data_IF_356743644881
#
_entry.id   IF_356743644881
#
_cell.length_a   1.000
_cell.length_b   1.000
_cell.length_c   1.000
_cell.angle_alpha   90.00
_cell.angle_beta   90.00
_cell.angle_gamma   90.00
#
_symmetry.space_group_name_H-M   'P 1'
#
loop_
_entity.id
_entity.type
_entity.pdbx_description
1 polymer ?
#
# COMPACT_ATOMS: atom_id res chain seq x y z
N UNK A 1 31.86 11.07 -18.62
CA UNK A 1 32.06 9.63 -18.21
C UNK A 1 30.72 9.64 -17.28
N UNK A 2 29.55 9.20 -17.77
CA UNK A 2 28.15 8.86 -16.75
C UNK A 2 28.52 7.62 -15.76
N UNK A 3 28.17 8.38 -14.12
CA UNK A 3 28.41 7.62 -12.91
C UNK A 3 27.46 6.67 -12.55
N UNK A 4 26.32 6.53 -13.92
CA UNK A 4 25.23 5.91 -13.37
C UNK A 4 25.26 4.45 -14.41
N UNK A 5 26.13 2.97 -13.27
CA UNK A 5 25.83 1.87 -13.92
C UNK A 5 24.61 1.08 -13.96
N UNK A 6 24.00 -0.11 -15.05
CA UNK A 6 22.75 -0.80 -14.64
C UNK A 6 22.74 -1.22 -13.58
N UNK A 7 23.45 -1.60 -12.77
CA UNK A 7 23.55 -1.74 -11.58
C UNK A 7 22.78 -0.49 -10.48
N UNK A 8 22.92 0.30 -10.20
CA UNK A 8 22.65 1.48 -10.00
C UNK A 8 20.81 1.38 -10.16
N UNK A 9 20.48 1.43 -11.35
CA UNK A 9 19.00 1.58 -11.84
C UNK A 9 18.56 0.28 -11.20
N UNK A 10 18.91 -0.59 -10.37
CA UNK A 10 18.20 -1.90 -9.58
C UNK A 10 18.23 -1.54 -8.08
N UNK A 11 18.68 -0.86 -7.76
CA UNK A 11 19.45 -0.56 -5.99
C UNK A 11 18.93 0.79 -5.70
N UNK A 12 18.31 1.76 -6.43
CA UNK A 12 18.13 2.88 -5.96
C UNK A 12 17.19 3.47 -5.27
N UNK A 13 16.73 3.17 -4.00
CA UNK A 13 16.15 3.85 -2.51
C UNK A 13 17.16 3.51 -1.42
N UNK A 14 17.16 1.85 -0.99
CA UNK A 14 18.08 1.19 0.18
C UNK A 14 18.69 0.16 -0.71
N UNK A 15 19.86 0.06 -0.77
CA UNK A 15 21.03 -1.06 -0.77
C UNK A 15 20.29 -2.70 -0.20
N UNK A 16 19.10 -2.91 -0.64
CA UNK A 16 18.35 -4.24 -0.02
C UNK A 16 19.03 -5.16 -0.96
N UNK A 17 20.19 -5.68 -1.23
CA UNK A 17 20.80 -6.80 -2.74
C UNK A 17 21.23 -7.61 -1.09
N UNK A 18 21.29 -7.32 -0.20
CA UNK A 18 22.32 -8.02 0.97
C UNK A 18 20.71 -8.37 2.03
N UNK A 19 20.74 -9.70 2.40
CA UNK A 19 19.50 -10.16 2.92
C UNK A 19 19.46 -9.78 4.66
N UNK A 20 20.59 -9.60 5.19
CA UNK A 20 21.08 -9.04 6.77
C UNK A 20 20.63 -7.48 6.69
N UNK A 21 20.76 -6.64 5.58
CA UNK A 21 20.20 -4.98 5.25
C UNK A 21 18.97 -4.95 5.17
N UNK A 22 18.10 -5.48 4.04
CA UNK A 22 16.71 -5.86 4.01
C UNK A 22 16.25 -6.39 5.38
N UNK A 23 15.90 -7.13 6.29
CA UNK A 23 15.46 -7.57 7.33
C UNK A 23 16.14 -6.76 8.56
N UNK A 24 17.45 -6.19 8.57
CA UNK A 24 17.39 -4.94 9.67
C UNK A 24 16.46 -3.68 9.17
N UNK A 25 16.51 -3.05 7.64
CA UNK A 25 15.35 -2.06 7.84
C UNK A 25 14.26 -2.22 7.95
N UNK A 26 13.31 -3.61 7.25
CA UNK A 26 12.33 -3.54 7.94
C UNK A 26 11.84 -4.15 9.42
N UNK A 27 12.69 -4.34 10.20
CA UNK A 27 12.62 -4.62 11.60
C UNK A 27 12.72 -2.89 12.36
N UNK A 28 13.67 -1.86 11.84
CA UNK A 28 13.68 -0.63 11.96
C UNK A 28 12.87 0.12 12.12
N UNK A 29 11.73 -0.14 11.00
CA UNK A 29 10.60 0.79 10.06
C UNK A 29 9.77 0.25 11.17
N UNK A 30 9.31 -0.93 11.40
CA UNK A 30 8.55 -1.68 12.11
C UNK A 30 8.47 -0.92 13.52
N UNK A 31 9.64 -1.45 14.21
CA UNK A 31 9.93 -0.41 15.38
C UNK A 31 9.73 1.08 15.07
N UNK A 32 9.76 1.77 14.66
CA UNK A 32 9.83 3.24 14.09
C UNK A 32 7.99 3.36 14.25
N UNK A 33 7.33 2.65 12.97
CA UNK A 33 6.27 2.67 13.19
C UNK A 33 5.25 2.26 14.52
N UNK A 34 5.57 1.27 14.98
CA UNK A 34 5.32 1.28 16.50
C UNK A 34 5.74 2.21 17.89
N UNK A 35 6.67 2.84 17.84
CA UNK A 35 6.93 4.34 18.37
C UNK A 35 5.63 5.44 18.24
N UNK A 36 5.46 5.23 17.07
CA UNK A 36 4.10 6.09 16.47
C UNK A 36 2.70 5.80 16.92
N UNK A 37 2.46 4.74 17.18
CA UNK A 37 1.45 4.40 18.27
C UNK A 37 1.76 4.27 19.59
N UNK A 38 2.81 4.80 20.31
CA UNK A 38 3.49 4.63 21.79
C UNK A 38 3.93 3.49 22.13
N UNK A 39 4.50 2.21 21.43
CA UNK A 39 4.87 0.96 21.50
C UNK A 39 3.87 -0.15 21.12
N UNK A 40 3.02 -0.05 20.88
CA UNK A 40 2.22 -1.06 20.16
C UNK A 40 2.59 -1.74 19.22
N UNK A 41 2.73 -3.28 19.77
CA UNK A 41 3.16 -4.06 18.82
C UNK A 41 2.93 -4.43 17.28
N UNK A 42 3.51 -4.24 16.17
CA UNK A 42 3.31 -4.51 14.47
C UNK A 42 3.88 -5.98 14.28
N UNK A 43 3.20 -6.55 13.19
CA UNK A 43 3.58 -8.23 12.58
C UNK A 43 3.89 -7.33 11.10
N UNK A 44 5.35 -7.91 10.45
CA UNK A 44 5.64 -8.02 9.54
C UNK A 44 4.72 -9.19 8.82
N UNK A 45 4.11 -9.03 7.66
CA UNK A 45 2.91 -10.30 7.54
C UNK A 45 3.33 -11.03 6.24
N UNK A 46 4.24 -10.25 5.44
CA UNK A 46 5.31 -11.14 4.62
C UNK A 46 6.45 -10.83 4.56
N UNK A 47 7.42 -11.66 3.81
CA UNK A 47 8.88 -11.15 3.67
C UNK A 47 8.92 -11.40 2.23
N UNK A 48 10.33 -10.42 1.85
CA UNK A 48 10.39 -9.99 0.42
C UNK A 48 10.70 -11.69 -0.31
N UNK A 49 10.03 -12.18 -1.37
CA UNK A 49 10.05 -13.29 -1.75
C UNK A 49 11.01 -13.20 -3.26
N UNK A 50 11.95 -13.57 -3.15
CA UNK A 50 13.29 -14.04 -4.26
C UNK A 50 12.47 -14.20 -5.33
N UNK A 51 12.16 -13.09 -6.36
CA UNK A 51 11.87 -13.53 -7.91
C UNK A 51 10.22 -12.36 -7.95
N UNK A 52 9.92 -11.84 -7.22
CA UNK A 52 8.45 -11.61 -7.55
C UNK A 52 8.94 -9.94 -6.98
N UNK A 53 9.06 -9.10 -8.00
CA UNK A 53 9.55 -7.74 -7.68
C UNK A 53 8.67 -6.60 -6.97
N UNK A 54 7.62 -6.80 -6.12
CA UNK A 54 6.24 -6.10 -5.81
C UNK A 54 5.87 -5.75 -4.59
N UNK A 55 6.00 -6.19 -3.62
CA UNK A 55 5.77 -5.73 -2.28
C UNK A 55 7.24 -5.90 -1.11
N UNK A 56 7.98 -4.95 -0.61
CA UNK A 56 8.96 -5.54 0.04
C UNK A 56 8.29 -6.00 2.04
N UNK A 57 7.51 -5.17 2.31
CA UNK A 57 6.93 -5.36 3.49
C UNK A 57 4.80 -4.95 3.89
N UNK A 58 4.98 -5.90 4.93
CA UNK A 58 3.58 -5.03 5.06
C UNK A 58 3.49 -4.97 6.92
N UNK A 59 3.26 -3.85 7.40
CA UNK A 59 3.21 -3.60 8.45
C UNK A 59 1.82 -3.76 9.16
N UNK A 60 1.27 -4.41 9.88
CA UNK A 60 -0.20 -5.08 10.13
C UNK A 60 0.25 -4.90 11.76
N UNK A 61 -0.92 -4.18 12.28
CA UNK A 61 -0.91 -4.48 14.23
C UNK A 61 -1.05 -5.25 14.60
N UNK A 62 -0.03 -6.22 15.65
CA UNK A 62 -0.15 -7.56 15.80
C UNK A 62 -1.45 -8.65 16.45
N UNK A 63 -2.38 -7.68 16.55
CA UNK A 63 -3.39 -8.34 16.61
C UNK A 63 -3.66 -9.57 16.15
N UNK A 64 -4.53 -10.61 16.55
CA UNK A 64 -4.84 -11.70 15.79
C UNK A 64 -5.80 -11.28 14.15
N UNK A 65 -5.56 -10.24 13.39
CA UNK A 65 -6.08 -9.99 12.45
C UNK A 65 -6.09 -10.63 11.29
N UNK A 66 -7.29 -10.97 10.75
CA UNK A 66 -7.44 -11.58 9.05
C UNK A 66 -6.03 -10.78 8.27
N UNK A 67 -5.70 -11.47 7.32
CA UNK A 67 -5.06 -10.94 5.83
C UNK A 67 -5.73 -9.78 5.61
N UNK A 68 -6.03 -8.91 5.66
CA UNK A 68 -7.02 -8.21 5.03
C UNK A 68 -7.21 -6.82 5.77
N UNK A 69 -6.29 -6.58 6.75
CA UNK A 69 -6.30 -5.63 7.51
C UNK A 69 -5.79 -4.18 6.73
N UNK A 70 -6.20 -3.14 7.05
CA UNK A 70 -5.68 -1.94 6.96
C UNK A 70 -4.05 -1.50 7.13
N UNK A 71 -2.66 -1.62 6.56
CA UNK A 71 -1.94 -1.57 6.56
C UNK A 71 -0.55 -0.69 6.15
N UNK A 72 0.46 -0.36 7.03
CA UNK A 72 1.46 0.06 6.23
C UNK A 72 2.01 -0.76 5.15
N UNK A 73 2.98 -0.13 3.99
CA UNK A 73 3.52 -0.98 2.91
C UNK A 73 4.55 -0.33 2.59
N UNK A 74 5.83 -1.27 2.24
CA UNK A 74 6.86 -0.45 1.01
C UNK A 74 6.59 -1.37 0.10
N UNK A 75 6.27 -1.17 -1.37
CA UNK A 75 7.19 -1.58 -2.36
C UNK A 75 8.12 -1.10 -3.12
N UNK A 76 8.99 -1.62 -3.84
CA UNK A 76 9.73 -1.86 -5.17
C UNK A 76 8.66 -1.81 -5.70
N UNK A 77 9.05 -1.74 -7.06
CA UNK A 77 8.83 -1.97 -8.58
C UNK A 77 9.66 -0.91 -9.65
N UNK A 78 10.04 -2.06 -10.26
CA UNK A 78 11.28 -2.24 -11.39
C UNK A 78 10.34 -2.49 -12.73
N UNK A 79 9.00 -2.38 -13.07
CA UNK A 79 8.71 -2.75 -14.47
C UNK A 79 8.85 -1.01 -15.19
N UNK A 80 8.49 -0.11 -14.49
CA UNK A 80 8.35 1.18 -15.12
C UNK A 80 9.47 2.09 -14.37
N UNK A 81 10.36 1.74 -14.27
CA UNK A 81 11.76 1.83 -13.47
C UNK A 81 11.74 1.40 -12.23
N UNK A 82 13.11 1.72 -11.44
CA UNK A 82 12.92 1.95 -9.93
C UNK A 82 12.63 2.65 -9.21
N UNK A 83 11.22 2.58 -8.70
CA UNK A 83 10.90 3.32 -7.80
C UNK A 83 10.26 2.53 -6.30
N UNK A 84 10.32 3.22 -5.34
CA UNK A 84 9.72 3.07 -3.75
C UNK A 84 8.83 3.64 -3.96
N UNK A 85 7.78 2.53 -3.38
CA UNK A 85 6.32 2.80 -3.01
C UNK A 85 6.42 3.07 -1.35
N UNK A 86 5.77 4.05 -0.90
CA UNK A 86 5.67 4.21 0.86
C UNK A 86 4.36 4.84 1.17
N UNK A 87 3.64 3.85 1.82
CA UNK A 87 2.60 3.95 2.02
C UNK A 87 1.26 3.25 2.63
N UNK A 88 -0.02 3.52 2.44
CA UNK A 88 -1.07 2.93 3.03
C UNK A 88 -2.02 1.89 1.73
N UNK A 89 -2.42 0.63 2.52
CA UNK A 89 -3.33 -0.56 1.68
C UNK A 89 -4.47 -0.93 2.73
N UNK A 90 -5.72 -1.20 2.10
CA UNK A 90 -6.06 -2.14 2.32
C UNK A 90 -7.01 -3.35 1.30
N UNK A 91 -6.22 -4.54 1.73
CA UNK A 91 -6.85 -5.18 0.95
C UNK A 91 -8.21 -6.38 1.02
N UNK A 92 -9.26 -6.06 -0.31
CA UNK A 92 -10.03 -6.95 -0.70
C UNK A 92 -10.43 -8.56 -0.94
N UNK A 93 -11.28 -9.16 0.31
CA UNK A 93 -11.28 -10.64 0.22
C UNK A 93 -12.33 -10.85 -1.25
N UNK A 94 -12.23 -12.19 -1.33
CA UNK A 94 -13.54 -12.63 -2.68
C UNK A 94 -14.79 -12.61 -1.66
N UNK A 95 -15.69 -12.14 -2.33
CA UNK A 95 -17.34 -12.21 -2.20
C UNK A 95 -17.60 -13.80 -2.49
N UNK A 96 -17.64 -14.76 -3.47
CA UNK A 96 -17.49 -15.85 -2.90
C UNK A 96 -17.13 -16.61 -2.20
N UNK A 97 -18.14 -17.32 -1.30
CA UNK A 97 -17.61 -17.80 -0.11
C UNK A 97 -16.96 -19.13 -0.74
N UNK A 98 -17.83 -19.77 -1.72
CA UNK A 98 -17.22 -21.54 -2.41
C UNK A 98 -15.78 -21.13 -2.98
N UNK A 99 -15.17 -20.27 -3.47
CA UNK A 99 -13.78 -19.94 -3.97
C UNK A 99 -12.93 -19.15 -2.73
N UNK A 100 -13.48 -18.66 -1.88
CA UNK A 100 -12.52 -18.35 -0.43
C UNK A 100 -12.32 -19.71 -0.01
N UNK A 101 -13.07 -20.59 0.22
CA UNK A 101 -12.96 -22.21 0.83
C UNK A 101 -11.99 -22.68 0.00
N UNK A 102 -11.92 -22.72 -1.48
CA UNK A 102 -11.33 -23.64 -2.36
C UNK A 102 -9.39 -22.88 -1.85
N UNK A 103 -9.29 -21.36 -1.98
CA UNK A 103 -7.76 -20.97 -2.03
C UNK A 103 -7.66 -21.00 -0.63
N UNK A 104 -8.31 -21.23 0.61
CA UNK A 104 -7.76 -21.66 1.54
C UNK A 104 -7.39 -22.41 2.31
N UNK A 105 -8.40 -24.01 1.31
CA UNK A 105 -7.37 -25.08 1.17
C UNK A 105 -6.47 -25.36 0.86
N UNK A 106 -6.42 -24.67 -0.52
CA UNK A 106 -5.31 -24.48 -1.78
C UNK A 106 -3.59 -24.53 -0.79
N UNK A 107 -4.22 -23.26 0.28
CA UNK A 107 -3.09 -22.49 0.27
C UNK A 107 -2.83 -23.44 2.16
N UNK A 108 -3.84 -24.09 2.79
CA UNK A 108 -3.46 -24.40 4.44
C UNK A 108 -3.23 -23.46 5.01
N UNK A 109 -4.44 -22.43 4.49
CA UNK A 109 -4.97 -21.24 5.79
C UNK A 109 -6.18 -21.18 5.80
N UNK A 110 -6.40 -19.97 6.97
CA UNK A 110 -7.62 -19.75 7.56
C UNK A 110 -8.55 -19.00 6.47
N UNK A 111 -9.98 -19.42 5.88
CA UNK A 111 -10.87 -19.18 5.18
C UNK A 111 -11.10 -17.74 5.82
N UNK A 112 -11.20 -17.16 6.90
CA UNK A 112 -11.33 -15.85 7.32
C UNK A 112 -10.04 -14.68 6.65
N UNK A 113 -9.34 -15.29 5.73
CA UNK A 113 -8.40 -14.51 5.42
C UNK A 113 -8.58 -13.86 3.85
N UNK A 114 -9.51 -15.27 3.37
CA UNK A 114 -9.99 -15.45 2.10
C UNK A 114 -11.37 -14.72 1.90
N UNK A 115 -12.33 -14.64 2.57
CA UNK A 115 -13.32 -13.85 2.47
C UNK A 115 -13.75 -13.20 2.91
N UNK A 116 -14.90 -12.52 2.45
CA UNK A 116 -14.90 -10.69 2.23
C UNK A 116 -15.92 -10.46 3.48
N UNK A 117 -16.87 -11.20 4.15
CA UNK A 117 -17.57 -11.21 5.46
C UNK A 117 -16.60 -10.62 6.62
N UNK A 118 -15.27 -11.10 6.58
CA UNK A 118 -14.73 -11.27 7.62
C UNK A 118 -13.41 -10.26 7.35
N UNK A 119 -13.62 -9.21 6.37
CA UNK A 119 -12.92 -7.70 5.75
C UNK A 119 -13.26 -6.77 6.76
N UNK A 120 -13.78 -6.53 7.83
CA UNK A 120 -14.31 -5.12 8.21
C UNK A 120 -13.76 -4.00 8.15
N UNK A 121 -12.08 -3.96 7.44
CA UNK A 121 -11.56 -2.76 7.36
C UNK A 121 -11.94 -2.25 5.41
N UNK A 122 -12.11 -3.44 4.97
CA UNK A 122 -12.36 -3.27 3.57
C UNK A 122 -13.63 -2.67 3.44
N UNK A 123 -14.82 -3.05 4.18
CA UNK A 123 -15.98 -2.44 4.21
C UNK A 123 -15.77 -0.80 5.12
N UNK A 124 -14.99 -0.91 5.80
CA UNK A 124 -14.60 0.61 6.71
C UNK A 124 -14.24 1.63 5.59
N UNK A 125 -13.43 1.05 4.34
CA UNK A 125 -12.64 1.42 3.30
C UNK A 125 -13.59 2.69 2.40
N UNK A 126 -14.75 1.45 2.23
CA UNK A 126 -15.49 1.80 0.98
C UNK A 126 -16.91 2.80 1.64
N UNK A 127 -17.22 2.23 2.85
CA UNK A 127 -18.04 3.31 3.40
C UNK A 127 -17.63 4.95 3.93
N UNK A 128 -15.91 4.78 3.73
CA UNK A 128 -15.16 6.25 4.35
C UNK A 128 -14.86 6.90 2.86
N UNK A 129 -15.07 6.41 2.08
CA UNK A 129 -14.06 7.28 0.59
C UNK A 129 -14.73 8.57 0.48
N UNK A 130 -15.84 9.15 0.84
CA UNK A 130 -16.15 10.51 1.10
C UNK A 130 -15.53 11.68 2.37
N UNK A 131 -15.10 10.59 2.99
CA UNK A 131 -13.98 11.38 4.01
C UNK A 131 -12.51 11.07 3.90
N UNK A 132 -12.18 10.18 2.75
CA UNK A 132 -10.48 10.27 2.18
C UNK A 132 -10.10 11.06 1.66
N UNK A 133 -11.13 12.02 0.79
CA UNK A 133 -10.80 12.85 -0.24
C UNK A 133 -9.59 14.27 0.87
N UNK A 134 -10.41 14.67 1.12
CA UNK A 134 -9.73 15.55 1.93
C UNK A 134 -8.60 15.41 3.48
N UNK A 135 -8.32 13.90 3.43
CA UNK A 135 -7.23 13.47 3.90
C UNK A 135 -5.90 12.83 3.20
N UNK A 136 -6.73 12.38 2.09
CA UNK A 136 -5.42 12.15 1.24
C UNK A 136 -4.33 13.98 0.47
N UNK A 137 -5.61 14.68 0.27
CA UNK A 137 -5.08 15.88 -0.20
C UNK A 137 -4.39 16.96 0.77
N UNK A 138 -4.66 16.57 1.95
CA UNK A 138 -4.01 17.14 3.32
C UNK A 138 -2.35 16.63 3.25
N UNK A 139 -2.60 14.87 3.03
CA UNK A 139 -1.24 14.46 3.15
C UNK A 139 -0.30 14.58 2.15
N UNK A 140 -0.49 14.97 0.34
CA UNK A 140 -0.09 15.80 -0.40
C UNK A 140 0.66 16.87 0.12
N UNK A 141 0.08 17.68 0.48
CA UNK A 141 0.20 18.85 0.96
C UNK A 141 0.72 19.05 1.68
N UNK A 142 1.07 18.32 2.67
CA UNK A 142 1.87 17.86 3.95
C UNK A 142 3.53 17.29 3.42
N UNK A 143 3.28 16.52 2.63
CA UNK A 143 4.78 16.00 2.07
C UNK A 143 5.23 16.90 0.70
N UNK A 144 4.42 17.91 0.61
CA UNK A 144 4.57 18.63 -0.87
C UNK A 144 5.05 17.88 -2.05
N UNK A 145 4.46 16.81 -2.44
CA UNK A 145 4.44 15.83 -2.92
C UNK A 145 3.30 15.13 -3.51
N UNK A 146 3.66 14.47 -4.91
CA UNK A 146 2.07 13.56 -5.29
C UNK A 146 2.00 12.65 -4.92
N UNK A 147 0.64 12.12 -4.62
CA UNK A 147 0.16 10.79 -4.05
C UNK A 147 -0.21 9.91 -5.09
N UNK A 148 0.14 8.86 -5.46
CA UNK A 148 -0.42 7.99 -5.89
C UNK A 148 -2.03 6.79 -5.60
N UNK A 149 -2.78 6.64 -6.33
CA UNK A 149 -3.34 6.44 -5.81
C UNK A 149 -3.67 4.92 -6.75
N UNK A 150 -4.01 3.55 -6.40
CA UNK A 150 -4.06 2.25 -7.10
C UNK A 150 -4.85 1.56 -6.84
N UNK A 151 -5.72 0.57 -7.51
CA UNK A 151 -6.43 -0.35 -7.36
C UNK A 151 -5.96 -1.55 -8.54
N UNK A 152 -5.63 -2.81 -7.54
CA UNK A 152 -5.43 -3.81 -8.14
C UNK A 152 -6.61 -4.90 -8.10
N UNK A 153 -7.20 -5.55 -8.65
CA UNK A 153 -7.96 -6.66 -8.34
C UNK A 153 -7.68 -7.57 -9.47
N UNK A 154 -6.86 -8.96 -8.28
CA UNK A 154 -6.35 -9.86 -9.46
C UNK A 154 -7.73 -10.87 -10.31
N UNK A 155 -7.27 -12.25 -10.93
CA UNK A 155 -7.39 -12.99 -12.05
C UNK A 155 -8.18 -12.45 -13.56
N UNK A 156 -6.93 -11.59 -14.23
CA UNK A 156 -6.61 -11.34 -15.29
C UNK A 156 -7.26 -10.69 -15.85
N UNK A 157 -8.24 -9.57 -14.85
CA UNK A 157 -8.91 -8.55 -15.67
C UNK A 157 -8.42 -7.32 -15.69
N UNK A 158 -8.82 -6.73 -17.41
CA UNK A 158 -8.16 -5.21 -17.05
C UNK A 158 -8.68 -3.88 -16.16
N UNK A 159 -9.26 -4.72 -15.42
CA UNK A 159 -9.89 -3.25 -14.52
C UNK A 159 -8.79 -2.43 -13.30
N UNK A 160 -7.86 -2.82 -13.34
CA UNK A 160 -6.96 -2.29 -12.22
C UNK A 160 -6.80 -1.35 -12.78
N UNK A 161 -6.90 0.47 -11.72
CA UNK A 161 -7.27 1.77 -11.92
C UNK A 161 -6.17 2.26 -11.41
N UNK A 162 -5.75 3.37 -12.36
CA UNK A 162 -4.10 3.87 -11.62
C UNK A 162 -4.43 5.35 -11.72
N UNK A 163 -4.20 6.37 -10.67
CA UNK A 163 -4.57 7.70 -10.15
C UNK A 163 -3.53 8.38 -9.22
N UNK A 164 -3.67 9.97 -9.99
CA UNK A 164 -2.44 10.64 -8.76
C UNK A 164 -3.08 11.30 -8.38
N UNK A 165 -3.33 11.83 -7.39
CA UNK A 165 -3.50 13.17 -6.44
C UNK A 165 -2.24 14.21 -6.73
N UNK A 166 -3.10 15.35 -7.32
CA UNK A 166 -2.30 16.34 -7.57
C UNK A 166 -3.03 17.80 -6.91
N UNK A 167 -2.35 18.10 -6.31
CA UNK A 167 -2.94 19.77 -5.41
C UNK A 167 -3.89 19.54 -4.50
N UNK A 168 -5.10 19.39 -5.28
CA UNK A 168 -7.00 18.90 -4.81
C UNK A 168 -7.10 18.02 -5.39
N UNK A 169 -7.22 17.67 -6.65
CA UNK A 169 -7.84 16.69 -7.71
C UNK A 169 -6.88 15.28 -7.60
N UNK A 170 -7.88 14.57 -8.34
CA UNK A 170 -7.83 13.12 -8.72
C UNK A 170 -7.32 13.22 -10.18
N UNK A 171 -6.58 12.68 -10.65
CA UNK A 171 -6.33 12.39 -12.20
C UNK A 171 -5.69 10.81 -12.86
N UNK A 172 -6.47 10.71 -13.68
CA UNK A 172 -5.58 9.57 -14.35
C UNK A 172 -4.47 9.54 -14.33
N UNK A 173 -3.40 8.58 -14.39
CA UNK A 173 -1.79 8.50 -14.17
C UNK A 173 -1.77 8.56 -15.71
N UNK A 174 -1.00 9.82 -15.59
CA UNK A 174 -1.04 10.07 -17.58
C UNK A 174 -1.86 11.02 -18.15
N UNK A 175 -2.94 10.85 -17.37
CA UNK A 175 -4.03 12.30 -17.90
C UNK A 175 -3.96 13.03 -16.96
N UNK A 176 -4.52 14.65 -17.80
CA UNK A 176 -4.47 16.10 -17.65
C UNK A 176 -5.60 16.36 -17.37
N UNK A 177 -6.99 15.54 -17.25
CA UNK A 177 -8.29 16.02 -16.24
C UNK A 177 -8.26 15.59 -15.16
N UNK A 178 -9.29 16.59 -14.10
CA UNK A 178 -9.30 15.83 -13.31
C UNK A 178 -10.13 15.26 -13.40
N UNK A 179 -10.65 13.93 -12.57
CA UNK A 179 -11.90 13.20 -12.08
C UNK A 179 -12.24 13.04 -11.15
N UNK A 180 -13.81 12.97 -10.98
CA UNK A 180 -14.67 13.11 -9.67
C UNK A 180 -13.94 11.68 -8.90
N UNK A 181 -14.12 12.38 -7.51
CA UNK A 181 -13.81 11.21 -6.34
C UNK A 181 -15.06 10.28 -6.72
N UNK A 182 -16.25 10.72 -6.77
CA UNK A 182 -17.33 9.66 -7.13
C UNK A 182 -17.44 8.73 -8.05
N UNK A 183 -16.54 9.02 -8.55
CA UNK A 183 -16.45 8.03 -10.30
C UNK A 183 -15.72 6.84 -9.50
N UNK A 184 -14.79 7.05 -8.81
CA UNK A 184 -13.28 6.29 -7.78
C UNK A 184 -14.19 5.67 -7.20
N UNK A 185 -15.33 6.23 -6.19
CA UNK A 185 -16.09 5.73 -5.16
C UNK A 185 -16.91 4.34 -5.51
N UNK A 186 -17.40 5.07 -6.83
CA UNK A 186 -18.98 4.16 -7.70
C UNK A 186 -17.63 3.02 -7.87
N UNK A 187 -16.65 2.90 -8.54
CA UNK A 187 -15.58 1.76 -9.37
C UNK A 187 -15.11 1.00 -7.31
N UNK A 188 -14.52 1.30 -6.40
CA UNK A 188 -14.27 0.40 -5.28
C UNK A 188 -15.60 -0.45 -4.66
N UNK A 189 -17.04 0.80 -4.61
CA UNK A 189 -17.96 -0.34 -4.22
C UNK A 189 -18.43 -1.36 -5.09
N UNK A 190 -18.11 -1.37 -6.69
CA UNK A 190 -18.91 -2.62 -7.64
C UNK A 190 -18.13 -3.56 -6.78
N UNK A 191 -19.55 -4.73 -6.96
CA UNK A 191 -19.14 -6.26 -6.72
C UNK A 191 -18.31 -6.70 -7.65
N UNK A 192 -17.20 -7.74 -7.07
CA UNK A 192 -15.93 -8.34 -7.72
C UNK A 192 -16.24 -9.68 -7.00
N UNK A 193 -17.35 -11.09 -6.92
CA UNK A 193 -17.35 -11.74 -6.22
C UNK A 193 -15.90 -12.78 -6.55
N UNK A 194 -15.61 -12.77 -7.34
CA UNK A 194 -14.44 -14.12 -7.62
C UNK A 194 -12.73 -13.26 -7.71
N UNK A 195 -12.99 -11.77 -7.28
CA UNK A 195 -11.54 -11.04 -7.35
C UNK A 195 -11.42 -10.68 -6.05
N UNK A 196 -9.82 -11.06 -5.79
CA UNK A 196 -9.31 -10.58 -5.08
C UNK A 196 -8.28 -9.41 -4.99
N UNK A 197 -7.93 -8.08 -4.00
CA UNK A 197 -8.03 -7.17 -4.60
C UNK A 197 -6.94 -5.94 -3.45
N UNK A 198 -7.27 -4.57 -3.72
CA UNK A 198 -6.55 -4.15 -2.71
C UNK A 198 -6.87 -2.45 -3.27
N UNK A 199 -6.67 -0.99 -2.42
CA UNK A 199 -6.71 -0.12 -2.63
C UNK A 199 -5.61 0.31 -1.86
N UNK A 200 -4.76 1.04 -2.76
CA UNK A 200 -3.18 1.62 -2.38
C UNK A 200 -3.48 3.03 -2.55
N UNK A 201 -2.60 3.83 -1.42
CA UNK A 201 -1.99 5.14 -1.36
C UNK A 201 -0.87 5.33 -0.84
N UNK A 202 0.16 5.81 -2.09
CA UNK A 202 1.75 6.00 -1.67
C UNK A 202 2.37 7.29 -2.55
N UNK A 203 3.26 7.53 -1.57
CA UNK A 203 4.38 8.54 -2.48
C UNK A 203 5.67 7.24 -2.86
N UNK A 204 5.70 8.14 -4.13
CA UNK A 204 6.85 7.44 -5.22
C UNK A 204 8.09 8.39 -5.16
N UNK A 205 9.24 7.29 -4.52
CA UNK A 205 10.48 8.28 -4.27
C UNK A 205 11.11 7.69 -5.79
N UNK A 206 11.41 8.66 -6.15
CA UNK A 206 12.23 8.74 -7.43
C UNK A 206 13.99 8.30 -6.93
N UNK A 207 14.46 7.51 -7.78
CA UNK A 207 16.27 7.57 -7.64
C UNK A 207 16.98 8.85 -7.08
N UNK A 208 16.62 9.85 -7.32
CA UNK A 208 17.26 11.59 -7.09
C UNK A 208 17.05 11.57 -5.77
N UNK A 209 15.41 11.35 -5.05
CA UNK A 209 15.53 11.15 -3.55
C UNK A 209 15.97 10.57 -2.53
N UNK A 210 16.57 9.23 -3.73
CA UNK A 210 17.12 8.31 -3.11
C UNK A 210 18.71 7.80 -3.05
N UNK A 211 19.21 9.06 -3.38
CA UNK A 211 20.66 8.88 -3.60
C UNK A 211 21.71 9.83 -3.13
N UNK A 212 22.48 9.48 -2.52
CA UNK A 212 22.88 8.46 -2.49
C UNK A 212 21.97 7.06 -1.52
N UNK A 213 21.42 7.77 -0.22
CA UNK A 213 20.74 6.52 0.33
C UNK A 213 19.19 7.41 0.57
N UNK A 214 18.50 6.39 0.86
CA UNK A 214 16.53 7.03 1.40
C UNK A 214 16.84 7.05 3.03
N UNK A 215 16.87 8.02 3.58
CA UNK A 215 16.40 7.91 4.92
C UNK A 215 15.35 7.33 5.44
N UNK A 216 15.61 6.60 6.95
CA UNK A 216 14.12 5.76 7.47
C UNK A 216 13.22 7.51 7.85
N UNK A 217 13.65 8.20 8.16
CA UNK A 217 12.98 9.69 8.62
C UNK A 217 12.12 10.05 7.73
N UNK A 218 12.32 10.18 6.50
CA UNK A 218 11.46 9.93 4.84
C UNK A 218 10.35 9.20 4.87
N UNK A 219 10.67 8.02 5.15
CA UNK A 219 9.43 6.98 5.00
C UNK A 219 8.58 7.26 6.41
N UNK A 220 9.41 8.07 7.70
CA UNK A 220 8.30 8.51 8.38
C UNK A 220 7.35 8.63 8.18
N UNK A 221 7.53 10.43 7.73
CA UNK A 221 7.03 11.23 7.07
C UNK A 221 5.34 10.56 6.89
N UNK A 222 5.88 9.82 5.50
CA UNK A 222 4.81 9.43 4.38
C UNK A 222 3.84 8.76 5.20
N UNK A 223 4.16 7.85 6.42
CA UNK A 223 3.57 6.72 7.41
C UNK A 223 2.42 7.89 8.73
N UNK A 224 3.28 8.79 8.69
CA UNK A 224 2.69 9.90 9.85
C UNK A 224 1.46 10.74 8.78
N UNK A 225 1.91 10.95 7.38
CA UNK A 225 0.66 11.94 6.89
C UNK A 225 -0.50 10.91 6.18
N UNK A 226 -0.12 9.65 5.89
CA UNK A 226 -0.97 8.48 5.50
C UNK A 226 -1.76 8.42 6.71
N UNK A 227 -1.44 8.03 8.37
CA UNK A 227 -1.20 7.61 9.39
C UNK A 227 -3.47 7.79 9.73
N UNK A 228 -4.01 9.12 9.34
CA UNK A 228 -5.41 9.34 9.54
C UNK A 228 -6.44 8.74 8.51
N UNK A 229 -5.82 8.30 7.44
CA UNK A 229 -6.68 7.65 6.74
C UNK A 229 -6.58 6.28 6.92
N UNK A 230 -5.43 5.45 7.12
CA UNK A 230 -5.40 4.14 7.84
C UNK A 230 -6.05 3.59 9.00
N UNK A 231 -6.04 5.25 9.97
CA UNK A 231 -7.11 4.52 10.68
C UNK A 231 -7.99 4.99 10.62
N UNK A 232 -8.69 5.28 9.75
CA UNK A 232 -10.28 5.46 9.92
C UNK A 232 -10.45 4.54 9.11
N UNK A 233 -10.15 3.20 8.07
CA UNK A 233 -9.99 2.84 7.47
C UNK A 233 -10.21 1.30 8.67
N UNK A 234 -9.48 1.45 9.77
CA UNK A 234 -9.17 0.59 10.80
C UNK A 234 -10.48 0.40 12.00
N UNK A 235 -11.31 2.20 11.80
CA UNK A 235 -12.38 2.50 12.31
C UNK A 235 -11.82 3.11 13.57
N UNK A 236 -10.44 3.50 14.09
CA UNK A 236 -10.04 4.33 14.87
C UNK A 236 -10.56 5.44 14.70
N UNK A 237 -11.11 6.44 15.98
CA UNK A 237 -11.11 7.71 15.68
C UNK A 237 -10.35 8.75 15.82
N UNK A 238 -10.13 9.49 14.48
CA UNK A 238 -9.18 10.92 14.44
C UNK A 238 -9.01 11.36 15.81
#
# INVERSE_FOLDING_TARGET
>A
MSPITASWLVHGCMRLSDYDEEGRVSLKVRDLISKMYQGVEFRIRSWPQRGFRDTLWWYEKSVGIPGQAASYFLKVDNWRGPNLYVGITVEKAYEDEGLAHEIAAARGQPVEWWWLDDSWDWHRAVASLSQVKPLVVSAAGALQSELFLWLEFSNGKPDNRYYVVKQRDLYWRGGFRPIDWEELHEFVARPRPRSWGGVFIARVFSLGECSPYLEESRLMEVFEALKPIRDLWRGFRP
#
